data_IF_309038113527
#
_entry.id   IF_309038113527
#
_cell.length_a   1.000
_cell.length_b   1.000
_cell.length_c   1.000
_cell.angle_alpha   90.00
_cell.angle_beta   90.00
_cell.angle_gamma   90.00
#
_symmetry.space_group_name_H-M   'P 1'
#
loop_
_entity.id
_entity.type
_entity.pdbx_description
1 polymer ?
#
# COMPACT_ATOMS: atom_id res chain seq x y z
N UNK A 1 11.14 -18.57 -10.74
CA UNK A 1 11.13 -17.49 -9.72
C UNK A 1 9.60 -16.98 -9.57
N UNK A 2 9.16 -16.10 -10.51
CA UNK A 2 7.85 -15.61 -9.96
C UNK A 2 7.11 -16.79 -9.30
N UNK A 3 7.23 -17.98 -9.65
CA UNK A 3 6.12 -18.98 -8.77
C UNK A 3 6.49 -18.73 -7.42
N UNK A 4 7.77 -17.90 -6.87
CA UNK A 4 8.03 -18.52 -5.60
C UNK A 4 7.75 -17.17 -4.40
N UNK A 5 7.21 -16.02 -5.33
CA UNK A 5 6.70 -15.13 -4.76
C UNK A 5 5.25 -15.29 -4.43
N UNK A 6 5.25 -15.41 -2.68
CA UNK A 6 4.18 -15.49 -2.26
C UNK A 6 3.82 -14.19 -1.08
N UNK A 7 4.49 -13.26 -1.11
CA UNK A 7 4.36 -12.22 -0.24
C UNK A 7 3.17 -11.35 -0.56
N UNK A 8 2.35 -11.08 -0.04
CA UNK A 8 1.16 -10.26 -0.34
C UNK A 8 1.85 -8.92 -1.16
N UNK A 9 3.02 -8.44 -0.48
CA UNK A 9 3.20 -6.79 -0.71
C UNK A 9 3.47 -7.03 -2.77
N UNK A 10 3.68 -7.92 -3.25
CA UNK A 10 3.53 -8.23 -4.97
C UNK A 10 2.38 -7.42 -5.66
N UNK A 11 1.65 -7.18 -4.69
CA UNK A 11 -0.03 -6.73 -5.30
C UNK A 11 0.35 -5.48 -5.84
N UNK A 12 1.18 -4.64 -4.90
CA UNK A 12 1.12 -3.33 -5.19
C UNK A 12 2.33 -3.11 -6.19
N UNK A 13 2.44 -3.92 -7.24
CA UNK A 13 2.95 -3.79 -8.03
C UNK A 13 2.46 -4.54 -9.46
N UNK A 14 3.42 -3.96 -10.80
CA UNK A 14 2.82 -4.48 -11.72
C UNK A 14 3.79 -5.64 -12.21
N UNK A 15 3.33 -6.89 -12.09
CA UNK A 15 3.96 -8.36 -11.72
C UNK A 15 4.01 -8.82 -13.22
N UNK A 16 2.79 -8.22 -13.99
CA UNK A 16 3.29 -8.75 -15.27
C UNK A 16 4.22 -8.28 -15.85
N UNK A 17 4.41 -7.10 -15.44
CA UNK A 17 5.49 -5.75 -16.39
C UNK A 17 6.76 -6.34 -15.73
N UNK A 18 7.00 -7.20 -14.47
CA UNK A 18 8.60 -7.36 -13.96
C UNK A 18 9.09 -7.45 -15.08
N UNK A 19 10.30 -6.83 -15.17
CA UNK A 19 11.46 -7.33 -16.13
C UNK A 19 12.68 -7.51 -15.36
N UNK A 20 13.70 -8.38 -16.22
CA UNK A 20 14.87 -8.70 -15.77
C UNK A 20 16.01 -7.42 -16.27
N UNK A 21 16.84 -7.03 -15.54
CA UNK A 21 17.69 -6.02 -15.88
C UNK A 21 19.08 -6.03 -15.47
N UNK A 22 20.27 -5.55 -15.84
CA UNK A 22 21.52 -5.28 -15.62
C UNK A 22 21.87 -3.39 -15.05
N UNK A 23 21.37 -3.36 -13.77
CA UNK A 23 21.77 -2.10 -13.43
C UNK A 23 23.35 -1.77 -12.58
N UNK A 24 24.13 -0.74 -12.75
CA UNK A 24 25.28 -0.89 -12.51
C UNK A 24 26.24 -2.16 -12.80
N UNK A 25 26.48 -3.04 -13.87
CA UNK A 25 26.75 -4.39 -13.88
C UNK A 25 26.10 -5.47 -13.14
N UNK A 26 24.97 -5.18 -12.38
CA UNK A 26 24.44 -6.11 -11.47
C UNK A 26 22.80 -6.42 -11.75
N UNK A 27 22.53 -7.85 -11.67
CA UNK A 27 21.52 -8.53 -12.40
C UNK A 27 20.49 -8.07 -11.18
N UNK A 28 19.39 -7.61 -12.12
CA UNK A 28 18.52 -7.22 -10.90
C UNK A 28 16.83 -7.55 -11.42
N UNK A 29 15.76 -7.76 -10.88
CA UNK A 29 14.36 -7.38 -11.23
C UNK A 29 14.22 -6.21 -10.50
N UNK A 30 13.68 -5.60 -11.85
CA UNK A 30 12.36 -4.36 -11.85
C UNK A 30 11.21 -4.64 -12.13
N UNK A 31 10.93 -3.88 -10.28
CA UNK A 31 9.28 -3.94 -10.18
C UNK A 31 8.90 -2.66 -10.81
N UNK A 32 7.80 -2.46 -11.52
CA UNK A 32 7.04 -1.12 -11.87
C UNK A 32 6.08 -1.10 -10.89
N UNK A 33 5.91 0.26 -10.39
CA UNK A 33 5.01 0.19 -9.47
C UNK A 33 3.65 0.28 -9.50
N UNK A 34 3.08 -0.24 -8.87
CA UNK A 34 1.25 0.06 -9.17
C UNK A 34 0.87 1.04 -8.92
N UNK A 35 1.19 2.34 -7.92
CA UNK A 35 0.26 3.37 -8.13
C UNK A 35 0.28 3.96 -9.22
N UNK A 36 -0.84 5.30 -9.13
CA UNK A 36 -1.18 5.99 -10.15
C UNK A 36 -0.07 7.23 -10.37
N UNK A 37 0.85 7.79 -9.67
CA UNK A 37 2.16 8.24 -9.52
C UNK A 37 2.94 7.68 -8.35
N UNK A 38 4.22 7.22 -9.15
CA UNK A 38 5.04 6.78 -8.12
C UNK A 38 5.93 8.15 -7.81
N UNK A 39 6.76 8.03 -6.48
CA UNK A 39 7.12 8.71 -6.00
C UNK A 39 8.84 8.94 -6.48
N UNK A 40 8.96 8.09 -6.83
CA UNK A 40 10.65 7.93 -7.62
C UNK A 40 11.00 7.90 -8.72
N UNK A 41 11.83 8.55 -9.35
CA UNK A 41 11.99 8.63 -10.53
C UNK A 41 12.43 7.46 -11.86
N UNK A 42 12.47 6.76 -11.40
CA UNK A 42 12.56 5.19 -12.02
C UNK A 42 11.39 4.40 -12.26
N UNK A 43 10.53 5.05 -11.45
CA UNK A 43 8.70 4.85 -12.14
C UNK A 43 8.63 3.33 -10.96
N UNK A 44 9.75 2.35 -10.45
CA UNK A 44 9.73 1.39 -9.90
C UNK A 44 11.17 1.12 -9.09
N UNK A 45 10.74 -0.16 -8.15
CA UNK A 45 12.14 0.00 -7.79
C UNK A 45 12.74 -1.61 -7.99
N UNK A 46 14.27 -1.34 -7.72
CA UNK A 46 15.02 -2.70 -8.13
C UNK A 46 15.17 -3.84 -7.28
N UNK A 47 15.48 -5.07 -7.11
CA UNK A 47 15.63 -5.75 -6.34
C UNK A 47 17.00 -6.72 -6.74
N UNK A 48 18.31 -6.85 -6.49
CA UNK A 48 18.96 -7.27 -6.97
C UNK A 48 19.20 -8.95 -6.46
N UNK A 49 20.00 -9.55 -7.78
CA UNK A 49 19.91 -11.16 -7.64
C UNK A 49 21.19 -11.66 -7.11
N UNK A 50 22.24 -10.56 -7.31
CA UNK A 50 23.76 -11.07 -6.41
C UNK A 50 23.25 -11.21 -5.55
N UNK A 51 22.77 -10.71 -4.29
CA UNK A 51 23.20 -10.62 -3.16
C UNK A 51 22.23 -12.11 -2.39
N UNK A 52 22.56 -12.47 -0.88
CA UNK A 52 21.56 -13.40 -0.60
C UNK A 52 20.19 -13.44 -0.59
N UNK A 53 19.99 -12.32 -0.16
CA UNK A 53 18.71 -11.53 -0.11
C UNK A 53 18.27 -11.47 -1.30
N UNK A 54 18.10 -12.05 -2.14
CA UNK A 54 17.45 -12.08 -3.49
C UNK A 54 16.45 -12.33 -3.07
N UNK A 55 15.53 -12.58 -2.58
CA UNK A 55 14.10 -12.80 -2.01
C UNK A 55 13.82 -12.14 -0.81
N UNK A 56 14.44 -11.38 -0.22
CA UNK A 56 13.92 -10.03 0.45
C UNK A 56 12.73 -9.05 -0.43
N UNK A 57 11.89 -8.73 0.47
CA UNK A 57 11.23 -7.95 0.11
C UNK A 57 10.97 -6.69 1.12
N UNK A 58 12.18 -6.22 2.02
CA UNK A 58 12.07 -4.83 2.30
C UNK A 58 12.40 -4.15 1.88
N UNK A 59 13.08 -3.71 0.29
CA UNK A 59 13.04 -2.58 -0.42
C UNK A 59 11.57 -2.82 -1.24
N UNK A 60 11.00 -3.51 -1.41
CA UNK A 60 9.39 -3.15 -1.93
C UNK A 60 8.63 -2.72 -1.04
N UNK A 61 8.50 -3.50 0.34
CA UNK A 61 7.78 -2.74 1.35
C UNK A 61 8.07 -1.18 1.51
N UNK A 62 9.41 -0.79 2.01
CA UNK A 62 9.95 0.21 1.93
C UNK A 62 9.56 1.44 0.68
N UNK A 63 9.60 1.15 -0.18
CA UNK A 63 9.16 1.65 -2.15
C UNK A 63 7.16 1.69 -1.86
N UNK A 64 6.94 0.73 -1.68
CA UNK A 64 5.16 0.71 -1.29
C UNK A 64 4.90 1.46 -0.09
N UNK A 65 5.36 2.11 1.07
CA UNK A 65 5.38 2.71 2.21
C UNK A 65 5.23 4.17 1.60
N UNK A 66 6.24 4.32 0.49
CA UNK A 66 6.77 5.87 0.15
C UNK A 66 5.34 6.12 -0.71
N UNK A 67 4.95 5.11 -1.47
CA UNK A 67 4.18 5.65 -2.68
C UNK A 67 3.09 5.40 -2.07
N UNK A 68 2.30 4.76 -1.58
CA UNK A 68 0.87 4.22 -0.73
C UNK A 68 0.31 4.34 0.37
N UNK A 69 1.40 4.69 1.49
CA UNK A 69 0.97 4.88 2.79
C UNK A 69 1.29 3.76 3.40
N UNK A 70 1.64 3.68 5.05
CA UNK A 70 1.87 2.69 5.77
C UNK A 70 0.65 1.87 6.07
N UNK A 71 -0.56 2.74 6.59
CA UNK A 71 -1.87 1.57 6.34
C UNK A 71 -2.43 0.91 5.21
N UNK A 72 -1.63 1.38 3.93
CA UNK A 72 -2.12 0.66 2.57
C UNK A 72 -1.55 -0.63 2.45
N UNK A 73 -0.34 -0.16 2.64
CA UNK A 73 0.59 -1.82 3.41
C UNK A 73 0.18 -2.88 3.84
N UNK A 74 0.17 -2.14 5.19
CA UNK A 74 0.04 -3.03 6.37
C UNK A 74 -1.72 -3.40 6.07
N UNK A 75 -2.60 -2.80 5.61
CA UNK A 75 -3.80 -3.35 5.40
C UNK A 75 -3.59 -4.69 4.03
N UNK A 76 -2.69 -4.59 3.12
CA UNK A 76 -2.31 -5.72 1.78
C UNK A 76 -1.57 -6.95 2.61
N UNK A 77 -0.39 -6.28 3.60
CA UNK A 77 0.16 -7.66 4.55
C UNK A 77 -0.58 -8.13 5.54
N UNK A 78 -1.73 -7.78 6.23
CA UNK A 78 -2.73 -8.42 7.08
C UNK A 78 -3.59 -9.04 6.34
N UNK A 79 -3.88 -9.25 4.42
CA UNK A 79 -4.74 -9.96 4.08
C UNK A 79 -5.92 -9.11 4.58
N UNK A 80 -6.21 -8.01 4.92
CA UNK A 80 -7.62 -7.24 5.03
C UNK A 80 -7.45 -6.80 3.47
N UNK A 81 -9.12 -7.41 3.37
CA UNK A 81 -9.64 -6.78 1.77
C UNK A 81 -9.55 -5.61 1.77
N UNK A 82 -9.70 -5.25 0.46
CA UNK A 82 -9.68 -3.59 0.13
C UNK A 82 -11.15 -3.37 0.84
N UNK A 83 -10.99 -2.64 1.81
CA UNK A 83 -11.63 -1.43 2.38
C UNK A 83 -12.83 -1.28 1.21
N UNK A 84 -13.92 -1.56 0.48
CA UNK A 84 -14.78 -1.25 -0.03
C UNK A 84 -15.37 0.60 0.58
N UNK A 85 -14.53 1.47 -0.80
CA UNK A 85 -14.74 2.81 -0.80
C UNK A 85 -16.57 3.40 -0.09
N UNK A 86 -16.41 3.01 1.49
CA UNK A 86 -17.57 3.94 2.39
C UNK A 86 -17.87 4.83 1.81
N UNK A 87 -18.91 5.54 1.24
CA UNK A 87 -19.26 7.07 1.20
C UNK A 87 -19.18 7.68 2.57
N UNK A 88 -19.17 6.73 3.54
CA UNK A 88 -19.30 7.34 4.68
C UNK A 88 -17.83 7.84 5.63
N UNK A 89 -17.55 9.52 5.16
CA UNK A 89 -16.78 10.66 5.96
C UNK A 89 -16.07 9.41 7.15
N UNK A 90 -16.94 8.66 8.04
CA UNK A 90 -16.46 8.25 9.23
C UNK A 90 -15.43 7.04 9.06
N UNK A 91 -15.98 6.29 8.17
CA UNK A 91 -15.25 5.20 7.81
C UNK A 91 -13.78 5.18 7.28
N UNK A 92 -13.56 6.60 6.66
CA UNK A 92 -12.40 7.32 5.85
C UNK A 92 -11.06 7.80 7.72
N UNK A 93 -11.77 8.06 8.73
CA UNK A 93 -10.88 8.22 9.47
C UNK A 93 -11.09 7.42 11.17
N UNK A 94 -12.03 6.99 11.14
CA UNK A 94 -12.34 5.68 12.09
C UNK A 94 -10.98 5.04 12.78
N UNK A 95 -10.69 5.05 14.04
CA UNK A 95 -9.28 4.17 14.44
C UNK A 95 -9.94 2.96 15.09
N UNK A 96 -9.08 1.78 14.86
CA UNK A 96 -9.58 0.71 15.31
C UNK A 96 -10.28 0.43 16.72
N UNK A 97 -11.30 0.05 16.89
CA UNK A 97 -12.17 -0.04 17.91
C UNK A 97 -13.38 1.22 18.14
N UNK A 98 -13.30 2.17 17.31
CA UNK A 98 -13.76 3.56 17.74
C UNK A 98 -15.38 3.30 16.88
N UNK A 99 -16.26 3.38 17.79
CA UNK A 99 -18.07 3.25 17.03
C UNK A 99 -18.56 4.42 16.97
N UNK A 100 -19.27 5.25 15.81
CA UNK A 100 -19.93 6.05 15.59
C UNK A 100 -20.51 6.80 16.07
N UNK A 101 -19.83 8.25 16.31
CA UNK A 101 -20.95 8.98 17.39
C UNK A 101 -21.94 9.48 16.72
N UNK A 102 -23.46 8.29 17.56
CA UNK A 102 -24.72 9.03 17.00
C UNK A 102 -25.32 10.37 17.73
N UNK A 103 -25.12 11.44 16.90
CA UNK A 103 -25.62 12.90 17.43
C UNK A 103 -27.24 12.93 16.92
N UNK A 104 -28.24 13.22 17.96
CA UNK A 104 -29.57 13.41 17.63
C UNK A 104 -29.37 15.22 17.25
N UNK A 105 -29.95 15.44 16.21
CA UNK A 105 -29.94 16.80 15.73
C UNK A 105 -31.12 17.31 16.37
N UNK A 106 -31.07 17.53 17.90
CA UNK A 106 -32.75 18.49 18.47
C UNK A 106 -31.95 19.81 18.14
N UNK A 107 -33.11 20.28 17.81
CA UNK A 107 -32.54 21.88 17.62
C UNK A 107 -33.34 22.16 19.35
N UNK A 108 -31.86 22.67 20.06
CA UNK A 108 -31.91 23.47 21.56
C UNK A 108 -32.55 24.80 21.01
N UNK A 109 -34.08 24.97 20.89
CA UNK A 109 -34.56 26.32 21.26
C UNK A 109 -34.96 26.59 22.36
N UNK A 110 -34.05 27.10 23.15
CA UNK A 110 -34.55 27.87 24.60
C UNK A 110 -35.67 28.81 23.90
N UNK A 111 -36.63 28.64 24.32
CA UNK A 111 -37.83 29.61 24.25
C UNK A 111 -37.00 30.71 25.61
N UNK A 112 -36.86 31.63 25.13
CA UNK A 112 -36.14 32.89 26.03
C UNK A 112 -37.73 33.55 26.09
N UNK A 113 -38.12 33.49 27.05
CA UNK A 113 -39.49 34.21 28.18
C UNK A 113 -38.67 35.90 28.84
#
# INVERSE_FOLDING_TARGET
LKKTWRSPIYALFKIDQVSVEYHNGRLAHFFPCGARKCKFAAGGIRRYQDTLDKSSTANLKQHAVSCWGQEAVDAVIGGDKAKERSGSVFAAFARKGQQPAHHTHRAHTNDDI
#
